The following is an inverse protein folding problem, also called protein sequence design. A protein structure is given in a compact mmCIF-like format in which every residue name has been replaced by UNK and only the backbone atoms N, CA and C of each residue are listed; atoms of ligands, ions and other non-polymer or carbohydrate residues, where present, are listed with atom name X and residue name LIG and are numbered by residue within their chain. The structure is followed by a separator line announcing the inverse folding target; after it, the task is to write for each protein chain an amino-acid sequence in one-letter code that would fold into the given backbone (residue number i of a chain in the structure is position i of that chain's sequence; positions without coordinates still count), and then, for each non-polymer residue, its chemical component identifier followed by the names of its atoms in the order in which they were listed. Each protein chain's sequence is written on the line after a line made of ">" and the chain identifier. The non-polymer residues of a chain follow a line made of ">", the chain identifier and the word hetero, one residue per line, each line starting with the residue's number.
data_IF_593320370015
#
_entry.id   IF_593320370015
#
_cell.length_a   1.000
_cell.length_b   1.000
_cell.length_c   1.000
_cell.angle_alpha   90.00
_cell.angle_beta   90.00
_cell.angle_gamma   90.00
#
_symmetry.space_group_name_H-M   'P 1'
#
loop_
_entity.id
_entity.type
_entity.pdbx_description
1 polymer ?
#
# COMPACT_ATOMS: atom_id res chain seq x y z
N UNK A 1 -51.66 21.66 5.79
CA UNK A 1 -51.49 22.73 4.39
C UNK A 1 -50.50 23.26 5.49
N UNK A 2 -49.28 23.06 6.28
CA UNK A 2 -48.90 24.28 7.26
C UNK A 2 -47.62 24.38 6.99
N UNK A 3 -47.11 26.00 7.08
CA UNK A 3 -46.31 27.15 7.00
C UNK A 3 -45.08 27.13 7.45
N UNK A 4 -44.61 27.10 6.16
CA UNK A 4 -43.07 28.41 5.67
C UNK A 4 -42.14 28.53 7.03
N UNK A 5 -40.74 28.50 6.66
CA UNK A 5 -39.74 29.52 6.58
C UNK A 5 -39.17 29.30 8.10
N UNK A 6 -37.77 29.26 7.89
CA UNK A 6 -36.90 30.15 7.29
C UNK A 6 -35.25 29.63 7.33
N UNK A 7 -34.44 30.47 6.41
CA UNK A 7 -33.07 30.22 6.61
C UNK A 7 -31.78 30.60 7.28
N UNK A 8 -30.52 30.24 6.92
CA UNK A 8 -29.26 30.47 7.69
C UNK A 8 -28.59 29.79 8.27
N UNK A 9 -27.32 29.39 8.32
CA UNK A 9 -25.99 30.17 8.15
C UNK A 9 -25.34 29.69 8.11
N UNK A 10 -24.04 30.15 7.01
CA UNK A 10 -22.79 29.52 6.60
C UNK A 10 -21.62 29.10 8.07
N UNK A 11 -20.72 28.85 7.39
CA UNK A 11 -19.32 28.82 8.63
C UNK A 11 -18.43 28.17 7.59
N UNK A 12 -17.80 29.07 7.07
CA UNK A 12 -16.30 29.22 6.35
C UNK A 12 -14.99 28.88 7.61
N UNK A 13 -14.33 27.90 7.64
CA UNK A 13 -13.21 27.52 8.30
C UNK A 13 -11.92 28.05 7.49
N UNK A 14 -11.62 29.34 7.79
CA UNK A 14 -10.11 29.23 6.71
C UNK A 14 -9.05 28.95 8.36
N UNK A 15 -8.27 27.39 7.59
CA UNK A 15 -7.15 27.16 8.72
C UNK A 15 -5.94 27.48 7.94
N UNK A 16 -5.01 28.20 9.03
CA UNK A 16 -3.82 28.42 8.52
C UNK A 16 -3.04 27.08 8.72
N UNK A 17 -1.72 27.33 7.14
CA UNK A 17 -0.57 26.65 7.70
C UNK A 17 0.41 27.28 7.23
N UNK A 18 0.95 27.39 8.55
CA UNK A 18 2.69 28.38 8.26
C UNK A 18 3.46 27.11 8.55
N UNK A 19 3.99 26.84 7.09
CA UNK A 19 5.46 26.13 6.77
C UNK A 19 6.26 26.97 7.45
N UNK A 20 6.89 26.50 8.28
CA UNK A 20 8.34 26.73 8.80
C UNK A 20 9.19 26.63 7.68
N UNK A 21 9.50 26.47 6.72
CA UNK A 21 10.34 25.92 5.99
C UNK A 21 12.17 27.05 6.76
N UNK A 22 12.38 26.12 7.79
CA UNK A 22 13.75 26.61 8.27
C UNK A 22 14.55 25.32 8.15
N UNK A 23 15.61 24.77 7.73
CA UNK A 23 16.46 23.95 7.10
C UNK A 23 17.75 24.76 6.12
N UNK A 24 17.96 25.60 6.86
CA UNK A 24 19.16 26.24 5.85
C UNK A 24 20.77 25.47 6.50
N UNK A 25 21.79 25.64 5.53
CA UNK A 25 23.41 25.20 5.62
C UNK A 25 23.11 23.69 5.66
N UNK A 26 24.45 22.82 5.61
CA UNK A 26 25.53 23.55 4.94
C UNK A 26 26.40 21.96 4.32
N UNK A 27 26.69 22.27 2.93
CA UNK A 27 27.52 21.59 2.58
C UNK A 27 28.96 21.15 2.96
N UNK A 28 28.77 20.14 4.01
CA UNK A 28 30.40 19.20 3.46
C UNK A 28 30.59 17.88 4.24
N UNK A 29 31.40 17.08 3.40
CA UNK A 29 31.85 15.94 3.23
C UNK A 29 32.30 15.09 4.47
N UNK A 30 31.64 14.19 4.78
CA UNK A 30 32.14 13.21 5.60
C UNK A 30 31.46 11.99 5.27
N UNK A 31 32.20 11.29 4.09
CA UNK A 31 32.14 9.60 3.26
C UNK A 31 32.42 8.81 4.82
N UNK A 32 31.02 8.22 5.12
CA UNK A 32 31.54 7.42 6.52
C UNK A 32 30.59 6.25 5.95
N UNK A 33 30.89 5.41 5.02
CA UNK A 33 29.58 4.72 4.44
C UNK A 33 30.36 3.20 5.54
N UNK A 34 29.17 3.22 6.40
CA UNK A 34 29.20 2.01 7.35
C UNK A 34 27.51 1.44 7.43
N UNK A 35 27.08 1.53 6.69
CA UNK A 35 25.25 1.46 6.50
C UNK A 35 25.18 0.07 5.70
N UNK A 36 26.02 -0.10 4.45
CA UNK A 36 26.00 -0.69 3.57
C UNK A 36 26.14 -2.15 3.39
N UNK A 37 26.27 -3.14 4.57
CA UNK A 37 26.31 -3.96 4.99
C UNK A 37 25.14 -4.78 5.89
N UNK A 38 23.98 -4.51 6.03
CA UNK A 38 22.92 -4.83 6.59
C UNK A 38 22.35 -5.40 5.32
N UNK A 39 22.00 -6.79 5.50
CA UNK A 39 21.33 -7.41 4.33
C UNK A 39 19.52 -6.37 4.46
N UNK A 40 19.10 -5.80 3.05
CA UNK A 40 18.02 -5.11 3.19
C UNK A 40 16.97 -5.92 3.14
N UNK A 41 16.32 -5.45 4.50
CA UNK A 41 14.98 -5.97 5.09
C UNK A 41 14.17 -5.47 4.27
N UNK A 42 14.05 -6.43 3.02
CA UNK A 42 12.53 -6.13 2.21
C UNK A 42 11.30 -6.60 2.71
N UNK A 43 11.24 -5.73 3.99
CA UNK A 43 9.53 -5.58 4.25
C UNK A 43 8.24 -6.04 2.95
N UNK A 44 8.13 -7.10 2.60
CA UNK A 44 7.21 -7.42 1.99
C UNK A 44 5.64 -7.16 2.83
N UNK A 45 5.23 -6.28 1.72
CA UNK A 45 3.83 -6.20 2.62
C UNK A 45 3.55 -7.09 2.73
N UNK A 46 3.03 -8.01 4.02
CA UNK A 46 3.23 -8.97 4.68
C UNK A 46 1.62 -9.22 4.83
N UNK A 47 0.89 -9.81 3.74
CA UNK A 47 -0.56 -10.16 3.39
C UNK A 47 -0.38 -12.00 4.00
N UNK A 48 -1.03 -12.11 5.05
CA UNK A 48 -0.88 -13.64 5.47
C UNK A 48 -1.93 -14.74 4.24
N UNK A 49 -1.19 -15.52 4.03
CA UNK A 49 -1.92 -16.54 4.05
C UNK A 49 -2.88 -17.41 4.44
N UNK A 50 -4.44 -17.57 4.35
CA UNK A 50 -5.04 -18.45 4.48
C UNK A 50 -5.03 -19.43 4.95
N UNK A 51 -5.31 -19.92 6.11
CA UNK A 51 -5.16 -21.20 6.56
C UNK A 51 -5.68 -22.39 5.60
N UNK A 52 -6.85 -22.19 5.00
CA UNK A 52 -7.60 -23.10 4.13
C UNK A 52 -6.54 -23.04 2.52
N UNK A 53 -6.27 -21.79 2.70
CA UNK A 53 -5.10 -22.40 1.04
C UNK A 53 -3.36 -22.81 1.41
N UNK A 54 -3.58 -23.18 3.12
CA UNK A 54 -2.18 -24.10 3.27
C UNK A 54 -2.37 -25.37 2.88
N UNK A 55 -2.60 -25.62 1.55
CA UNK A 55 -2.87 -27.37 1.51
C UNK A 55 -1.60 -27.92 0.34
N UNK A 56 -1.33 -29.17 0.87
CA UNK A 56 -0.10 -30.04 0.09
C UNK A 56 -0.08 -29.55 -1.51
N UNK A 57 -1.69 -29.66 -2.01
CA UNK A 57 -2.04 -29.43 -3.78
C UNK A 57 -2.08 -27.96 -4.05
N UNK A 58 -1.85 -27.07 -3.06
CA UNK A 58 -2.20 -25.71 -3.56
C UNK A 58 -0.66 -25.33 -3.82
N UNK A 59 -0.26 -25.52 -5.38
CA UNK A 59 1.30 -25.14 -6.05
C UNK A 59 1.24 -23.90 -6.00
N UNK A 60 0.54 -22.64 -5.79
CA UNK A 60 1.17 -21.16 -5.79
C UNK A 60 1.91 -20.92 -4.91
N UNK A 61 2.68 -19.79 -5.35
CA UNK A 61 3.72 -19.42 -4.29
C UNK A 61 3.23 -18.18 -3.33
N UNK A 62 3.63 -18.80 -2.19
CA UNK A 62 3.84 -17.53 -0.63
C UNK A 62 4.15 -16.39 -1.56
N UNK A 63 3.45 -15.76 -2.50
CA UNK A 63 3.94 -14.51 -3.11
C UNK A 63 2.75 -13.14 -2.79
N UNK A 64 3.26 -11.48 -2.44
CA UNK A 64 2.21 -10.71 -2.49
C UNK A 64 2.31 -10.18 -3.85
N UNK A 65 1.37 -9.81 -4.06
CA UNK A 65 0.92 -8.82 -5.22
C UNK A 65 0.08 -8.10 -5.34
N UNK A 66 0.39 -6.54 -5.69
CA UNK A 66 -0.43 -5.80 -5.70
C UNK A 66 -2.06 -6.07 -6.86
N UNK A 67 -3.32 -5.78 -6.20
CA UNK A 67 -4.41 -5.92 -7.18
C UNK A 67 -4.97 -4.86 -7.24
N UNK A 68 -4.93 -4.21 -8.65
CA UNK A 68 -4.93 -3.11 -9.30
C UNK A 68 -6.71 -2.77 -9.25
N UNK A 69 -7.59 -4.08 -9.41
CA UNK A 69 -8.66 -3.51 -9.41
C UNK A 69 -9.41 -3.12 -8.10
N UNK A 70 -8.90 -3.47 -6.50
CA UNK A 70 -9.64 -3.38 -5.64
C UNK A 70 -8.12 -2.38 -4.71
N UNK A 71 -7.38 -2.02 -5.25
CA UNK A 71 -6.68 -1.12 -5.22
C UNK A 71 -5.71 -1.16 -3.36
N UNK A 72 -5.74 -2.86 -3.68
CA UNK A 72 -5.12 -3.79 -2.27
C UNK A 72 -3.78 -4.50 -2.47
N UNK A 73 -3.02 -5.59 -1.78
CA UNK A 73 -2.27 -6.30 -1.76
C UNK A 73 -3.02 -7.56 -1.58
N UNK A 74 -2.50 -8.42 -2.15
CA UNK A 74 -3.44 -10.00 -1.85
C UNK A 74 -2.65 -11.27 -1.83
N UNK A 75 -2.34 -11.86 -1.65
CA UNK A 75 -1.07 -13.18 -1.16
C UNK A 75 -2.09 -14.20 -2.75
N UNK A 76 -1.17 -14.42 -3.57
CA UNK A 76 -1.40 -15.54 -4.98
C UNK A 76 -1.79 -16.71 -4.09
N UNK A 77 -1.26 -17.04 -2.95
CA UNK A 77 -1.17 -18.89 -2.74
C UNK A 77 -2.85 -18.88 -2.24
N UNK A 78 -3.77 -17.41 -1.49
CA UNK A 78 -4.79 -17.34 -1.41
C UNK A 78 -6.15 -17.85 -2.63
N UNK A 79 -5.52 -17.16 -4.12
CA UNK A 79 -6.38 -17.97 -5.04
C UNK A 79 -6.46 -19.60 -5.17
N UNK A 80 -5.29 -20.41 -4.36
CA UNK A 80 -5.75 -21.33 -5.03
C UNK A 80 -6.58 -22.64 -4.09
N UNK A 81 -7.53 -21.85 -3.47
CA UNK A 81 -8.72 -22.70 -2.75
C UNK A 81 -9.76 -22.75 -3.58
N UNK A 82 -10.16 -21.76 -5.08
CA UNK A 82 -10.85 -21.90 -5.83
C UNK A 82 -11.18 -23.00 -6.68
N UNK A 83 -11.97 -23.64 -6.55
CA UNK A 83 -11.85 -24.75 -8.00
C UNK A 83 -12.21 -24.13 -9.41
N UNK A 84 -11.62 -22.77 -9.70
CA UNK A 84 -11.98 -21.85 -10.83
C UNK A 84 -10.27 -21.94 -11.27
N UNK A 85 -10.33 -22.13 -12.90
CA UNK A 85 -8.82 -22.38 -13.24
C UNK A 85 -8.49 -20.99 -13.22
N UNK A 86 -6.75 -20.87 -13.12
CA UNK A 86 -5.98 -19.88 -13.03
C UNK A 86 -5.10 -19.86 -14.36
N UNK A 87 -5.43 -18.58 -15.45
CA UNK A 87 -4.30 -18.06 -16.14
C UNK A 87 -2.97 -17.20 -15.26
N UNK A 88 -2.02 -17.95 -14.90
CA UNK A 88 -0.78 -16.85 -15.02
C UNK A 88 0.04 -16.51 -16.39
N UNK A 89 0.03 -14.96 -16.76
CA UNK A 89 0.93 -14.47 -17.67
C UNK A 89 1.57 -13.33 -17.04
N UNK A 90 2.81 -13.75 -18.18
CA UNK A 90 3.82 -12.56 -17.01
C UNK A 90 4.62 -11.58 -18.46
N UNK A 91 4.54 -10.23 -18.23
CA UNK A 91 5.37 -9.51 -19.59
C UNK A 91 5.69 -8.84 -19.06
N UNK A 92 6.86 -8.00 -19.35
CA UNK A 92 7.87 -6.70 -18.63
C UNK A 92 8.16 -6.07 -20.28
N UNK A 93 7.62 -4.70 -20.29
CA UNK A 93 7.90 -4.03 -21.00
C UNK A 93 9.77 -4.12 -20.99
N UNK A 94 10.32 -3.04 -22.25
CA UNK A 94 11.47 -3.10 -22.62
C UNK A 94 11.86 -1.67 -22.45
#
# INVERSE_FOLDING_TARGET
>A
MNSRGTRFAAATAVAAFALAACGGGESTDASGDAASDLPAVVVADAVSVDPAADLATNLLPDLVVDNLNDDNKVNLRNYGVSDKPILLWMWAPH
#
